data_IF_959012621636
#
_entry.id   IF_959012621636
#
_cell.length_a   1.000
_cell.length_b   1.000
_cell.length_c   1.000
_cell.angle_alpha   90.00
_cell.angle_beta   90.00
_cell.angle_gamma   90.00
#
_symmetry.space_group_name_H-M   'P 1'
#
loop_
_entity.id
_entity.type
_entity.pdbx_description
1 polymer ?
#
# COMPACT_ATOMS: atom_id res chain seq x y z
N UNK A 1 51.78 -9.25 -29.14
CA UNK A 1 50.04 -9.48 -29.24
C UNK A 1 49.27 -8.80 -28.27
N UNK A 2 48.78 -7.93 -27.76
CA UNK A 2 48.09 -7.14 -26.86
C UNK A 2 46.80 -6.87 -27.14
N UNK A 3 46.01 -8.20 -26.85
CA UNK A 3 44.06 -8.37 -27.20
C UNK A 3 43.25 -7.06 -26.24
N UNK A 4 43.78 -6.31 -26.79
CA UNK A 4 42.58 -4.79 -26.05
C UNK A 4 41.23 -5.41 -26.25
N UNK A 5 40.64 -6.49 -24.67
CA UNK A 5 39.54 -7.06 -24.86
C UNK A 5 38.36 -5.36 -24.33
N UNK A 6 38.08 -5.13 -25.02
CA UNK A 6 37.27 -4.68 -25.05
C UNK A 6 35.81 -5.00 -24.18
N UNK A 7 35.88 -4.77 -22.84
CA UNK A 7 34.51 -5.24 -22.31
C UNK A 7 33.37 -4.68 -22.54
N UNK A 8 32.22 -4.95 -23.69
CA UNK A 8 31.32 -4.24 -23.70
C UNK A 8 30.53 -3.74 -22.16
N UNK A 9 30.90 -2.48 -22.33
CA UNK A 9 29.97 -1.86 -20.78
C UNK A 9 28.34 -1.93 -21.50
N UNK A 10 27.71 -3.24 -21.37
CA UNK A 10 25.96 -3.60 -21.40
C UNK A 10 25.40 -1.75 -21.12
N UNK A 11 25.31 -1.05 -21.75
CA UNK A 11 23.96 -0.47 -21.81
C UNK A 11 23.07 -1.14 -21.44
N UNK A 12 22.85 -2.03 -20.23
CA UNK A 12 21.80 -2.34 -19.93
C UNK A 12 20.47 -0.99 -19.57
N UNK A 13 19.15 -0.70 -20.02
CA UNK A 13 18.45 0.16 -19.65
C UNK A 13 18.23 -0.02 -18.27
N UNK A 14 18.14 0.92 -17.44
CA UNK A 14 17.85 0.68 -16.23
C UNK A 14 16.18 0.21 -16.25
N UNK A 15 15.60 -1.03 -15.76
CA UNK A 15 14.46 -1.48 -16.13
C UNK A 15 13.80 -0.69 -14.63
N UNK A 16 12.86 0.45 -14.56
CA UNK A 16 12.22 0.59 -13.52
C UNK A 16 11.90 -0.69 -12.53
N UNK A 17 11.90 -1.03 -11.64
CA UNK A 17 11.63 -1.86 -10.58
C UNK A 17 10.59 -1.94 -9.42
N UNK A 18 9.39 -2.35 -9.63
CA UNK A 18 8.17 -1.66 -8.68
C UNK A 18 8.46 -3.14 -7.56
N UNK A 19 9.01 -3.15 -6.38
CA UNK A 19 9.02 -4.03 -5.50
C UNK A 19 8.18 -3.70 -4.34
N UNK A 20 6.97 -3.86 -3.87
CA UNK A 20 6.47 -3.51 -2.23
C UNK A 20 7.91 -3.91 -1.24
N UNK A 21 8.23 -3.02 -0.35
CA UNK A 21 9.32 -2.88 0.90
C UNK A 21 8.31 -3.52 1.97
N UNK A 22 7.38 -3.53 1.80
CA UNK A 22 6.28 -4.08 2.96
C UNK A 22 6.74 -5.97 2.95
N UNK A 23 6.83 -6.51 4.80
CA UNK A 23 7.22 -7.54 4.66
C UNK A 23 5.85 -8.51 4.38
N UNK A 24 6.02 -9.10 3.36
CA UNK A 24 5.42 -10.24 3.03
C UNK A 24 4.94 -9.47 1.02
N UNK A 25 5.56 -8.22 0.54
CA UNK A 25 4.64 -7.99 -0.43
C UNK A 25 3.33 -7.18 -0.34
N UNK A 26 2.30 -7.86 0.64
CA UNK A 26 1.34 -7.31 0.49
C UNK A 26 1.25 -5.78 1.61
N UNK A 27 0.03 -5.58 1.23
CA UNK A 27 -0.53 -3.89 2.20
C UNK A 27 -0.94 -4.58 3.58
N UNK A 28 -0.66 -4.08 4.25
CA UNK A 28 -0.23 -4.65 6.16
C UNK A 28 -1.88 -4.73 6.07
N UNK A 29 -2.28 -5.91 6.53
CA UNK A 29 -3.79 -6.35 7.16
C UNK A 29 -4.10 -5.63 8.31
N UNK A 30 -5.50 -5.01 8.27
CA UNK A 30 -5.87 -4.20 9.30
C UNK A 30 -6.41 -5.27 10.42
N UNK A 31 -5.50 -4.32 11.49
CA UNK A 31 -5.70 -5.55 13.09
C UNK A 31 -7.16 -4.84 13.04
N UNK A 32 -8.53 -5.60 13.03
CA UNK A 32 -9.95 -5.21 12.83
C UNK A 32 -10.42 -6.57 13.21
N UNK A 33 -10.64 -6.39 14.21
CA UNK A 33 -11.20 -8.67 14.74
C UNK A 33 -12.79 -7.94 14.30
N UNK A 34 -13.58 -9.09 13.15
CA UNK A 34 -14.63 -9.06 13.79
C UNK A 34 -15.50 -10.10 14.77
N UNK A 35 -16.15 -9.70 15.25
CA UNK A 35 -17.01 -9.85 16.42
C UNK A 35 -17.78 -11.24 16.35
N UNK A 36 -17.83 -12.36 16.81
CA UNK A 36 -18.49 -13.69 16.59
C UNK A 36 -19.82 -13.47 16.83
N UNK A 37 -20.62 -13.81 15.74
CA UNK A 37 -22.13 -14.03 15.75
C UNK A 37 -23.12 -14.90 16.90
N UNK A 38 -24.20 -14.11 17.35
CA UNK A 38 -24.64 -15.48 18.57
C UNK A 38 -24.98 -16.27 18.01
N UNK A 39 -25.62 -17.22 18.53
CA UNK A 39 -26.48 -18.30 17.87
C UNK A 39 -27.96 -18.27 18.14
N UNK A 40 -28.41 -18.85 17.38
CA UNK A 40 -29.95 -19.03 17.16
C UNK A 40 -30.20 -19.57 18.54
N UNK A 41 -31.07 -18.33 19.72
CA UNK A 41 -31.46 -18.86 20.63
C UNK A 41 -31.19 -17.81 21.88
N UNK A 42 -29.44 -17.47 21.42
CA UNK A 42 -29.15 -16.29 22.63
C UNK A 42 -30.21 -14.89 22.66
N UNK A 43 -29.57 -14.47 24.03
CA UNK A 43 -30.64 -13.40 24.34
C UNK A 43 -31.17 -12.02 23.64
N UNK A 44 -31.92 -11.65 23.47
CA UNK A 44 -31.84 -10.25 22.56
C UNK A 44 -30.62 -9.15 23.29
N UNK A 45 -30.03 -9.19 24.54
CA UNK A 45 -28.87 -8.58 24.95
C UNK A 45 -27.52 -8.89 23.93
N UNK A 46 -27.40 -10.04 24.11
CA UNK A 46 -26.05 -10.74 22.93
C UNK A 46 -26.16 -10.13 21.55
N UNK A 47 -27.76 -10.30 20.62
CA UNK A 47 -27.31 -9.66 19.58
C UNK A 47 -27.51 -8.22 19.93
N UNK A 48 -28.06 -7.05 20.85
CA UNK A 48 -27.91 -5.67 20.79
C UNK A 48 -26.36 -5.68 20.69
N UNK A 49 -25.28 -6.13 21.80
CA UNK A 49 -23.75 -6.22 21.60
C UNK A 49 -23.19 -6.68 20.65
N UNK A 50 -23.55 -7.39 19.41
CA UNK A 50 -23.07 -8.23 18.21
C UNK A 50 -23.33 -7.01 17.28
N UNK A 51 -24.87 -6.30 17.45
CA UNK A 51 -24.86 -4.90 16.75
C UNK A 51 -23.81 -3.94 16.60
N UNK A 52 -23.59 -3.60 17.62
CA UNK A 52 -22.80 -2.72 18.77
C UNK A 52 -21.50 -2.82 17.83
N UNK A 53 -20.56 -4.40 18.20
CA UNK A 53 -19.73 -4.75 18.00
C UNK A 53 -19.47 -4.33 16.32
N UNK A 54 -20.37 -4.84 15.52
CA UNK A 54 -20.15 -5.26 14.61
C UNK A 54 -20.00 -3.37 14.12
N UNK A 55 -20.55 -2.72 14.57
CA UNK A 55 -20.43 -1.41 14.11
C UNK A 55 -19.22 -0.70 14.38
N UNK A 56 -18.45 -1.10 15.55
CA UNK A 56 -17.15 -0.58 15.84
C UNK A 56 -16.07 -1.50 14.95
N UNK A 57 -16.39 -2.35 14.67
CA UNK A 57 -15.60 -3.16 13.71
C UNK A 57 -15.24 -2.54 12.31
N UNK A 58 -16.47 -2.15 11.60
CA UNK A 58 -16.81 -1.37 10.75
C UNK A 58 -16.22 -0.21 10.61
N UNK A 59 -16.08 0.66 11.31
CA UNK A 59 -15.41 1.96 11.92
C UNK A 59 -14.09 1.61 11.79
N UNK A 60 -13.65 0.81 12.43
CA UNK A 60 -12.58 0.27 12.27
C UNK A 60 -11.62 -0.25 11.03
N UNK A 61 -12.70 -0.78 9.73
CA UNK A 61 -11.65 -1.22 8.63
C UNK A 61 -12.20 0.40 7.71
N UNK A 62 -13.10 1.13 8.18
CA UNK A 62 -13.24 2.71 7.28
C UNK A 62 -11.87 3.33 7.81
N UNK A 63 -11.74 3.35 9.19
CA UNK A 63 -10.01 4.32 9.11
C UNK A 63 -9.20 3.84 8.54
N UNK A 64 -8.78 2.10 8.76
CA UNK A 64 -7.43 1.73 7.78
C UNK A 64 -7.75 2.18 6.25
N UNK A 65 -8.73 1.50 5.84
CA UNK A 65 -9.19 1.79 4.40
C UNK A 65 -9.11 3.62 4.06
N UNK A 66 -9.52 4.55 4.98
CA UNK A 66 -8.87 6.03 5.08
C UNK A 66 -7.50 6.27 4.87
N UNK A 67 -6.58 5.24 5.71
CA UNK A 67 -5.11 5.41 6.13
C UNK A 67 -4.25 4.77 4.88
N UNK A 68 -5.02 4.09 4.14
CA UNK A 68 -4.47 2.87 2.91
C UNK A 68 -4.32 3.92 1.87
N UNK A 69 -5.64 4.61 1.52
CA UNK A 69 -5.47 5.93 0.65
C UNK A 69 -4.63 6.98 0.56
N UNK A 70 -4.28 7.25 1.93
CA UNK A 70 -3.93 8.45 2.09
C UNK A 70 -2.23 8.39 1.72
N UNK A 71 -2.07 6.89 2.01
CA UNK A 71 -0.21 6.26 1.42
C UNK A 71 -0.36 5.97 0.19
N UNK A 72 -1.66 5.75 -0.58
CA UNK A 72 -1.23 5.74 -2.03
C UNK A 72 -1.39 7.13 -2.83
N UNK A 73 -1.68 8.00 -1.90
CA UNK A 73 -1.40 9.56 -2.44
C UNK A 73 -0.90 9.99 -2.27
N UNK A 74 0.26 9.65 -1.29
CA UNK A 74 1.47 10.30 -0.97
C UNK A 74 2.57 9.65 -1.59
N UNK A 75 2.90 8.48 -2.26
CA UNK A 75 3.11 7.85 -2.92
C UNK A 75 3.16 8.54 -4.57
N UNK A 76 1.94 8.48 -4.77
CA UNK A 76 1.35 9.21 -5.96
C UNK A 76 2.29 10.90 -6.44
N UNK A 77 2.45 11.84 -5.01
CA UNK A 77 2.28 12.87 -5.16
C UNK A 77 4.04 12.72 -5.04
N UNK A 78 4.84 12.08 -4.66
CA UNK A 78 6.23 11.83 -4.66
C UNK A 78 6.62 11.21 -6.17
N UNK A 79 6.36 10.56 -6.87
CA UNK A 79 6.30 10.54 -8.13
C UNK A 79 5.96 11.77 -8.66
N UNK A 80 4.85 12.30 -9.06
CA UNK A 80 4.61 13.35 -9.32
C UNK A 80 5.71 14.47 -9.31
N UNK A 81 5.85 14.34 -7.98
CA UNK A 81 6.67 15.67 -7.34
C UNK A 81 8.45 15.27 -8.56
N UNK A 82 8.95 13.81 -8.23
CA UNK A 82 9.91 13.76 -8.86
C UNK A 82 10.06 13.88 -10.49
N UNK A 83 8.52 13.42 -11.58
CA UNK A 83 8.79 13.45 -12.69
C UNK A 83 9.03 15.09 -12.88
N UNK A 84 8.54 16.11 -11.93
CA UNK A 84 8.04 17.73 -12.39
C UNK A 84 9.79 18.29 -11.90
N UNK A 85 10.57 17.61 -10.89
CA UNK A 85 11.96 17.98 -10.84
C UNK A 85 12.28 17.85 -12.30
N UNK A 86 12.62 16.76 -12.53
CA UNK A 86 12.86 16.11 -13.68
C UNK A 86 12.98 16.51 -15.08
N UNK A 87 11.59 17.50 -15.43
CA UNK A 87 11.53 18.22 -16.21
C UNK A 87 11.70 19.46 -16.50
N UNK A 88 11.98 20.33 -15.10
CA UNK A 88 12.46 21.74 -14.68
C UNK A 88 14.06 21.72 -14.89
N UNK A 89 14.43 20.53 -14.31
CA UNK A 89 16.12 20.35 -14.56
C UNK A 89 16.64 20.26 -16.13
N UNK A 90 15.94 19.08 -16.99
CA UNK A 90 16.24 19.07 -18.13
C UNK A 90 15.66 19.84 -19.18
N UNK A 91 15.24 20.78 -18.79
CA UNK A 91 14.18 22.16 -19.94
C UNK A 91 13.18 21.47 -20.48
N UNK A 92 12.68 20.70 -20.16
CA UNK A 92 11.33 20.59 -20.53
C UNK A 92 10.08 20.91 -20.02
N UNK A 93 10.22 21.93 -20.05
CA UNK A 93 9.07 23.23 -19.56
C UNK A 93 8.00 23.82 -20.51
#
# INVERSE_FOLDING_TARGET
>A
MRTLLMLPLLLLPFTAQAASLLPGGDYPAPDCRSPLRPLPGDSPMDWRMYRSDMEAYRQCVEAYLATARQDAERIRKRMEKAVREYNEESGNL
#
